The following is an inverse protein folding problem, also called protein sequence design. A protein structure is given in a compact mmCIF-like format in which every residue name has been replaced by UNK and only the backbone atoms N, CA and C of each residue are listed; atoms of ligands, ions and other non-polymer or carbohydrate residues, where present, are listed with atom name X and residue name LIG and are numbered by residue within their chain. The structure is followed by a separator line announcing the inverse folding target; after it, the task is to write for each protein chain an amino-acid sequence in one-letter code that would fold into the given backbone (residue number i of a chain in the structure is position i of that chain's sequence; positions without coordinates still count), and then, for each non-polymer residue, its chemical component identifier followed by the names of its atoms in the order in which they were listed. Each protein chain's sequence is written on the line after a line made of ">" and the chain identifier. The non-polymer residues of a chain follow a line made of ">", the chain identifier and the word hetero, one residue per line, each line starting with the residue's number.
data_IF_860967765281
#
_entry.id   IF_860967765281
#
_cell.length_a   1.000
_cell.length_b   1.000
_cell.length_c   1.000
_cell.angle_alpha   90.00
_cell.angle_beta   90.00
_cell.angle_gamma   90.00
#
_symmetry.space_group_name_H-M   'P 1'
#
loop_
_entity.id
_entity.type
_entity.pdbx_description
1 polymer ?
#
# COMPACT_ATOMS: atom_id res chain seq x y z
N UNK A 1 7.17 -32.10 4.62
CA UNK A 1 6.93 -31.92 3.23
C UNK A 1 8.71 -31.41 3.16
N UNK A 2 8.45 -31.76 1.80
CA UNK A 2 10.43 -31.04 1.61
C UNK A 2 10.76 -30.01 1.00
N UNK A 3 11.28 -29.16 1.32
CA UNK A 3 11.55 -27.64 1.05
C UNK A 3 11.39 -27.31 -0.32
N UNK A 4 11.33 -28.32 -1.08
CA UNK A 4 11.68 -28.60 -2.65
C UNK A 4 9.51 -28.72 -3.28
N UNK A 5 8.82 -29.09 -2.43
CA UNK A 5 7.53 -29.44 -2.40
C UNK A 5 6.31 -28.46 -2.02
N UNK A 6 6.43 -27.95 -0.90
CA UNK A 6 6.54 -26.46 -0.45
C UNK A 6 6.59 -25.45 -1.60
N UNK A 7 8.00 -24.97 -2.20
CA UNK A 7 8.60 -24.41 -3.50
C UNK A 7 7.72 -24.80 -4.20
N UNK A 8 7.45 -25.83 -4.71
CA UNK A 8 6.74 -26.20 -6.07
C UNK A 8 5.21 -25.66 -5.69
N UNK A 9 4.84 -25.86 -4.50
CA UNK A 9 2.89 -25.89 -4.08
C UNK A 9 2.90 -24.31 -4.53
N UNK A 10 3.69 -23.31 -3.84
CA UNK A 10 4.24 -21.95 -3.93
C UNK A 10 4.10 -21.08 -5.46
N UNK A 11 5.00 -22.08 -5.53
CA UNK A 11 5.14 -21.38 -7.40
C UNK A 11 4.04 -21.81 -8.36
N UNK A 12 3.22 -22.59 -8.34
CA UNK A 12 2.25 -23.19 -9.20
C UNK A 12 1.17 -22.45 -8.77
N UNK A 13 0.89 -21.33 -7.10
CA UNK A 13 -0.30 -20.87 -6.64
C UNK A 13 0.13 -19.28 -7.46
N UNK A 14 1.54 -18.81 -7.44
CA UNK A 14 1.81 -17.92 -7.68
C UNK A 14 1.50 -17.39 -9.36
N UNK A 15 1.93 -18.67 -10.10
CA UNK A 15 1.20 -18.77 -11.65
C UNK A 15 -0.05 -18.61 -11.88
N UNK A 16 -1.55 -18.80 -10.97
CA UNK A 16 -2.19 -19.11 -11.20
C UNK A 16 -2.92 -17.25 -10.63
N UNK A 17 -2.18 -16.98 -9.50
CA UNK A 17 -2.77 -15.47 -9.47
C UNK A 17 -1.51 -14.29 -8.78
N UNK A 18 -1.04 -13.50 -9.03
CA UNK A 18 -0.26 -12.90 -7.55
C UNK A 18 -0.53 -12.67 -6.67
N UNK A 19 0.77 -13.30 -6.15
CA UNK A 19 0.82 -13.10 -4.60
C UNK A 19 0.69 -12.05 -3.88
N UNK A 20 1.10 -10.63 -4.27
CA UNK A 20 0.91 -9.30 -3.72
C UNK A 20 0.83 -8.57 -4.88
N UNK A 21 -0.16 -7.74 -4.45
CA UNK A 21 -0.85 -7.06 -5.32
C UNK A 21 -1.19 -5.08 -4.84
N UNK A 22 -0.44 -4.63 -5.92
CA UNK A 22 -0.49 -3.09 -5.26
C UNK A 22 -1.37 -2.21 -5.66
N UNK A 23 -2.01 -1.81 -5.30
CA UNK A 23 -3.07 -0.52 -5.81
C UNK A 23 -3.13 0.81 -5.10
N UNK A 24 -1.96 1.42 -5.88
CA UNK A 24 -1.73 2.80 -5.76
C UNK A 24 -2.55 3.44 -5.88
N UNK A 25 -3.38 3.37 -4.54
CA UNK A 25 -4.70 4.63 -3.76
C UNK A 25 -3.89 5.90 -4.62
N UNK A 26 -2.81 6.85 -4.72
CA UNK A 26 -2.86 8.38 -5.25
C UNK A 26 -1.49 8.03 -5.23
N UNK A 27 -1.31 8.89 -6.92
CA UNK A 27 0.19 8.66 -7.22
C UNK A 27 0.81 10.23 -6.93
N UNK A 28 0.22 10.94 -6.56
CA UNK A 28 0.49 12.24 -5.74
C UNK A 28 1.21 11.83 -4.70
N UNK A 29 2.23 12.93 -4.31
CA UNK A 29 2.93 12.65 -2.98
C UNK A 29 3.28 14.07 -2.79
N UNK A 30 3.83 14.57 -1.32
CA UNK A 30 4.57 15.67 -0.79
C UNK A 30 5.90 15.83 -0.76
N UNK A 31 6.57 14.46 -1.47
CA UNK A 31 7.91 14.75 -0.97
C UNK A 31 8.56 14.04 -2.22
N UNK A 32 9.70 14.95 -2.38
CA UNK A 32 10.59 14.60 -3.75
C UNK A 32 11.97 14.06 -3.53
N UNK A 33 11.55 12.33 -3.14
CA UNK A 33 12.97 12.13 -2.47
C UNK A 33 14.06 11.79 -3.75
N UNK A 34 15.18 11.52 -3.67
CA UNK A 34 15.97 11.39 -4.48
C UNK A 34 16.23 10.15 -4.95
N UNK A 35 15.55 9.15 -4.15
CA UNK A 35 15.31 7.33 -4.26
C UNK A 35 14.11 6.90 -5.27
N UNK A 36 13.42 8.13 -4.99
CA UNK A 36 11.78 7.65 -6.01
C UNK A 36 12.11 7.95 -7.56
N UNK A 37 11.51 7.22 -8.23
CA UNK A 37 11.51 7.58 -9.97
C UNK A 37 10.61 8.14 -10.19
N UNK A 38 9.36 8.56 -9.40
CA UNK A 38 8.32 9.71 -9.48
C UNK A 38 8.15 10.87 -9.95
N UNK A 39 9.58 11.52 -10.58
CA UNK A 39 10.10 12.49 -10.88
C UNK A 39 9.99 12.19 -12.64
N UNK A 40 10.08 10.85 -13.01
CA UNK A 40 9.88 9.86 -13.87
C UNK A 40 9.34 9.55 -14.90
N UNK A 41 8.17 9.59 -13.97
CA UNK A 41 6.58 9.02 -14.60
C UNK A 41 6.50 10.04 -15.29
N UNK A 42 5.66 9.30 -16.35
CA UNK A 42 4.78 9.96 -18.00
C UNK A 42 3.57 10.28 -17.48
N UNK A 43 3.17 9.44 -16.62
CA UNK A 43 1.71 9.43 -16.62
C UNK A 43 1.20 10.72 -15.88
N UNK A 44 -0.28 11.29 -15.81
CA UNK A 44 -1.14 11.84 -14.67
C UNK A 44 -0.80 11.54 -13.67
N UNK A 45 -0.66 12.66 -12.45
CA UNK A 45 -0.35 12.22 -11.22
C UNK A 45 -2.14 12.37 -10.62
N UNK A 46 -2.75 11.27 -9.92
CA UNK A 46 -4.60 11.45 -9.92
C UNK A 46 -4.41 10.74 -8.67
N UNK A 47 -5.59 10.49 -8.57
CA UNK A 47 -5.93 9.52 -7.77
C UNK A 47 -7.19 8.42 -8.22
N UNK A 48 -6.84 7.04 -7.88
CA UNK A 48 -7.43 5.57 -7.73
C UNK A 48 -9.17 6.10 -8.26
N UNK A 49 -9.59 5.80 -8.78
CA UNK A 49 -11.69 5.83 -8.93
C UNK A 49 -11.80 4.57 -8.01
N UNK A 50 -12.64 5.13 -7.01
CA UNK A 50 -13.09 4.23 -6.08
C UNK A 50 -13.79 2.71 -7.19
N UNK A 51 -14.64 3.25 -8.69
CA UNK A 51 -14.70 1.79 -8.39
C UNK A 51 -13.86 1.28 -9.61
N UNK A 52 -12.78 2.12 -9.95
CA UNK A 52 -11.52 1.06 -10.19
C UNK A 52 -10.73 0.20 -9.01
N UNK A 53 -11.26 0.79 -7.91
CA UNK A 53 -10.39 0.22 -6.61
C UNK A 53 -11.42 -0.91 -6.21
N UNK A 54 -12.80 -1.05 -6.41
CA UNK A 54 -13.88 -1.86 -5.87
C UNK A 54 -13.58 -2.81 -7.31
N UNK A 55 -13.10 -3.16 -8.04
CA UNK A 55 -13.07 -3.43 -9.30
C UNK A 55 -11.79 -4.71 -8.96
N UNK A 56 -10.96 -3.71 -8.72
CA UNK A 56 -9.51 -4.45 -8.66
C UNK A 56 -9.62 -5.33 -7.29
N UNK A 57 -10.20 -4.69 -6.34
CA UNK A 57 -10.33 -5.60 -4.82
C UNK A 57 -10.91 -6.84 -5.01
N UNK A 58 -11.86 -6.89 -5.90
CA UNK A 58 -12.81 -7.73 -6.13
C UNK A 58 -12.21 -9.15 -6.65
N UNK A 59 -11.73 -8.09 -7.93
CA UNK A 59 -11.02 -9.90 -8.90
C UNK A 59 -10.10 -10.16 -7.98
N UNK A 60 -9.28 -9.87 -6.72
CA UNK A 60 -8.39 -10.39 -6.16
C UNK A 60 -8.83 -11.51 -4.83
N UNK A 61 -10.33 -11.44 -4.90
CA UNK A 61 -11.27 -12.10 -3.60
C UNK A 61 -11.30 -13.48 -3.69
N UNK A 62 -10.75 -14.20 -4.82
CA UNK A 62 -10.95 -15.46 -4.72
C UNK A 62 -9.94 -15.90 -4.40
N UNK A 63 -8.45 -15.56 -4.20
CA UNK A 63 -6.72 -16.10 -4.13
C UNK A 63 -6.38 -15.51 -2.66
N UNK A 64 -5.81 -17.16 -2.65
CA UNK A 64 -4.67 -16.67 -1.20
C UNK A 64 -4.07 -15.76 -1.41
N UNK A 65 -3.53 -14.26 -0.92
CA UNK A 65 -2.39 -13.89 -0.78
C UNK A 65 -1.62 -12.89 0.00
N UNK A 66 -0.44 -12.52 0.05
CA UNK A 66 0.65 -12.23 0.76
C UNK A 66 0.38 -11.35 1.67
N UNK A 67 -0.09 -10.32 0.32
CA UNK A 67 -0.72 -9.21 0.90
C UNK A 67 -1.53 -8.42 -0.04
N UNK A 68 -2.00 -7.23 0.27
CA UNK A 68 -2.67 -5.91 -0.71
C UNK A 68 -1.88 -4.83 0.10
N UNK A 69 -0.98 -4.27 -1.19
CA UNK A 69 -0.39 -2.94 -0.32
C UNK A 69 -1.32 -1.62 -1.21
N UNK A 70 -1.70 -0.67 -0.67
CA UNK A 70 -2.50 0.60 -0.82
C UNK A 70 -1.90 1.70 -1.35
N UNK A 71 -0.60 1.48 -1.78
CA UNK A 71 0.56 2.37 -1.70
C UNK A 71 1.76 1.76 -3.22
N UNK A 72 2.20 2.49 -3.88
CA UNK A 72 3.18 2.31 -4.88
C UNK A 72 4.00 3.45 -4.77
N UNK A 73 3.86 4.54 -5.52
CA UNK A 73 5.14 5.69 -5.37
C UNK A 73 4.39 6.94 -4.94
N UNK A 74 3.20 6.79 -4.85
CA UNK A 74 2.33 8.34 -3.98
C UNK A 74 2.46 7.76 -2.60
N UNK A 75 1.25 9.01 -2.12
CA UNK A 75 1.47 9.19 -0.34
C UNK A 75 0.16 8.90 -0.45
N UNK A 76 -0.44 7.84 0.72
CA UNK A 76 -1.84 7.17 0.47
C UNK A 76 -2.41 8.77 1.79
N UNK A 77 -1.58 9.27 2.57
CA UNK A 77 -2.20 10.11 3.27
C UNK A 77 -2.40 10.96 2.96
N UNK A 78 -2.21 11.67 1.62
CA UNK A 78 -2.95 12.77 0.86
C UNK A 78 -4.57 12.62 0.26
N UNK A 79 -4.89 11.10 0.53
CA UNK A 79 -6.45 11.06 0.16
C UNK A 79 -7.10 11.72 1.20
N UNK A 80 -8.10 11.67 1.03
CA UNK A 80 -9.31 12.21 2.35
C UNK A 80 -9.34 10.91 3.21
N UNK A 81 -8.80 11.07 4.30
CA UNK A 81 -8.75 10.34 5.55
C UNK A 81 -10.13 9.13 5.58
N UNK A 82 -11.61 9.66 5.43
CA UNK A 82 -12.05 8.59 5.37
C UNK A 82 -12.23 7.80 4.22
N UNK A 83 -11.75 8.37 3.03
CA UNK A 83 -11.65 7.55 1.82
C UNK A 83 -10.73 6.79 2.01
N UNK A 84 -9.31 6.59 2.47
CA UNK A 84 -8.32 5.98 2.90
C UNK A 84 -9.00 4.68 4.13
N UNK A 85 -9.19 5.29 4.75
CA UNK A 85 -9.85 4.01 5.99
C UNK A 85 -10.81 3.04 5.28
N UNK A 86 -11.68 3.77 4.17
CA UNK A 86 -12.59 3.01 3.78
C UNK A 86 -12.16 1.88 2.99
N UNK A 87 -11.22 2.55 2.01
CA UNK A 87 -10.56 1.45 1.20
C UNK A 87 -9.81 0.04 1.70
N UNK A 88 -9.33 0.49 2.72
CA UNK A 88 -8.64 -0.88 4.18
C UNK A 88 -9.63 -1.54 4.32
N UNK A 89 -10.71 -0.69 5.05
CA UNK A 89 -12.08 -1.90 5.34
C UNK A 89 -12.15 -2.75 4.11
N UNK A 90 -12.88 -2.18 3.14
CA UNK A 90 -12.92 -2.43 2.08
C UNK A 90 -11.97 -3.60 1.43
N UNK A 91 -11.00 -3.43 1.25
CA UNK A 91 -9.68 -4.18 0.95
C UNK A 91 -10.04 -5.35 1.78
N UNK A 92 -10.18 -5.46 3.23
CA UNK A 92 -10.06 -6.41 4.37
C UNK A 92 -10.73 -7.56 4.71
N UNK A 93 -12.14 -6.70 4.47
CA UNK A 93 -13.55 -7.40 4.25
C UNK A 93 -13.82 -8.11 3.17
N UNK A 94 -13.74 -7.93 1.69
CA UNK A 94 -13.59 -8.63 0.29
C UNK A 94 -12.50 -9.67 0.50
N UNK A 95 -11.69 -9.89 1.36
CA UNK A 95 -10.43 -10.53 0.99
C UNK A 95 -10.07 -11.50 2.33
N UNK A 96 -10.50 -12.41 2.76
CA UNK A 96 -10.28 -12.62 4.56
C UNK A 96 -9.33 -13.79 4.18
N UNK A 97 -8.86 -14.13 2.82
CA UNK A 97 -8.07 -14.85 2.88
C UNK A 97 -6.55 -13.86 2.17
N UNK A 98 -6.75 -13.08 2.51
CA UNK A 98 -5.23 -12.28 1.96
C UNK A 98 -4.67 -11.91 3.31
N UNK A 99 -3.59 -12.20 3.85
CA UNK A 99 -2.81 -12.54 4.70
C UNK A 99 -2.44 -10.65 5.71
N UNK A 100 -2.51 -10.24 4.74
CA UNK A 100 -2.13 -8.84 5.25
C UNK A 100 -2.67 -7.53 4.15
N UNK A 101 -3.38 -6.19 4.94
CA UNK A 101 -3.72 -5.28 3.77
C UNK A 101 -2.65 -3.51 4.42
N UNK A 102 -1.93 -3.56 3.75
CA UNK A 102 -0.95 -2.66 4.19
C UNK A 102 -0.61 -1.48 3.42
N UNK A 103 -0.25 -0.62 4.15
CA UNK A 103 0.59 0.57 3.22
C UNK A 103 1.96 1.21 3.65
N UNK A 104 2.90 2.10 2.77
CA UNK A 104 3.70 3.37 3.06
C UNK A 104 3.27 4.66 3.18
N UNK A 105 4.06 5.10 3.96
CA UNK A 105 3.97 6.40 3.86
C UNK A 105 5.20 6.92 4.57
N UNK A 106 5.22 8.18 4.18
CA UNK A 106 6.31 9.07 3.90
C UNK A 106 6.38 9.75 5.79
N UNK A 107 5.07 9.87 6.39
CA UNK A 107 4.68 9.81 7.70
C UNK A 107 4.70 11.45 8.45
N UNK A 108 4.58 12.08 7.21
CA UNK A 108 4.71 14.10 7.17
C UNK A 108 3.07 14.24 7.40
N UNK A 109 2.27 13.76 7.15
CA UNK A 109 0.79 14.20 7.43
C UNK A 109 0.04 13.21 8.50
N UNK A 110 0.71 12.22 9.39
CA UNK A 110 0.23 11.77 10.42
C UNK A 110 0.38 12.36 11.29
N UNK A 111 -1.04 13.15 11.77
CA UNK A 111 -1.42 13.62 12.89
C UNK A 111 -1.77 12.46 13.56
N UNK A 112 -2.12 13.20 14.67
CA UNK A 112 -2.75 12.43 16.54
C UNK A 112 -4.33 12.00 15.74
N UNK A 113 -5.37 12.58 15.11
CA UNK A 113 -6.38 12.30 14.36
C UNK A 113 -6.06 11.43 13.50
N UNK A 114 -5.65 11.58 12.69
CA UNK A 114 -4.82 10.84 11.43
C UNK A 114 -4.64 9.09 12.03
N UNK A 115 -4.12 9.01 13.00
CA UNK A 115 -3.38 8.26 13.06
C UNK A 115 -4.67 7.27 14.42
N UNK A 116 -5.64 8.19 15.05
CA UNK A 116 -6.56 7.57 15.47
C UNK A 116 -7.86 6.86 14.56
N UNK A 117 -7.51 7.58 13.45
CA UNK A 117 -8.79 6.77 12.42
C UNK A 117 -8.08 5.29 11.82
N UNK A 118 -6.90 5.38 11.88
CA UNK A 118 -6.20 4.48 11.07
C UNK A 118 -5.89 3.58 11.63
N UNK A 119 -5.96 3.27 13.28
CA UNK A 119 -5.90 2.34 14.52
C UNK A 119 -7.02 1.73 14.58
N UNK A 120 -8.32 2.36 14.26
CA UNK A 120 -9.15 1.90 14.32
C UNK A 120 -10.13 1.18 13.09
N UNK A 121 -9.19 1.08 12.13
CA UNK A 121 -8.97 0.75 11.28
C UNK A 121 -8.94 -0.62 10.31
N UNK A 122 -9.62 -1.93 9.95
CA UNK A 122 -8.95 -2.82 9.85
C UNK A 122 -7.63 -3.44 8.62
N UNK A 123 -6.34 -2.33 8.86
CA UNK A 123 -5.30 -2.16 8.65
C UNK A 123 -4.52 -3.15 9.10
N UNK A 124 -3.82 -4.15 8.94
CA UNK A 124 -3.22 -4.82 9.45
C UNK A 124 -1.26 -4.47 9.84
N UNK A 125 -0.61 -3.62 8.58
CA UNK A 125 0.32 -3.19 8.90
C UNK A 125 0.60 -1.57 8.54
N UNK A 126 1.27 -0.76 9.10
CA UNK A 126 1.59 0.67 8.33
C UNK A 126 3.16 0.66 8.52
N UNK A 127 3.79 1.32 7.54
CA UNK A 127 5.28 0.93 7.27
C UNK A 127 5.09 3.03 7.38
N UNK A 128 6.28 3.18 7.86
CA UNK A 128 6.46 4.31 7.71
C UNK A 128 8.14 4.34 7.26
N UNK A 129 8.39 5.17 6.31
CA UNK A 129 9.47 5.23 5.86
C UNK A 129 10.69 6.36 6.61
N UNK A 130 11.53 5.99 7.35
CA UNK A 130 12.67 6.93 7.94
C UNK A 130 13.79 6.63 7.30
N UNK A 131 14.58 7.33 6.42
CA UNK A 131 15.92 7.35 5.61
C UNK A 131 17.09 8.26 6.55
N UNK A 132 16.57 8.63 7.77
CA UNK A 132 17.89 9.53 8.11
C UNK A 132 17.72 9.32 9.91
N UNK A 133 18.80 9.01 10.32
CA UNK A 133 18.94 8.72 11.80
C UNK A 133 18.98 10.49 12.67
N UNK A 134 18.74 11.59 11.78
CA UNK A 134 18.87 13.00 12.16
C UNK A 134 18.31 13.80 11.25
N UNK A 135 17.75 14.86 11.31
CA UNK A 135 16.92 16.16 10.58
C UNK A 135 17.95 16.57 9.40
N UNK A 136 19.16 16.44 9.19
CA UNK A 136 20.13 16.76 8.23
C UNK A 136 20.65 15.52 7.20
N UNK A 137 20.58 14.16 7.82
CA UNK A 137 20.41 13.02 7.11
C UNK A 137 19.54 12.61 6.29
N UNK A 138 17.86 12.82 6.84
CA UNK A 138 16.91 12.81 6.67
C UNK A 138 16.64 13.39 5.16
N UNK A 139 16.95 14.93 5.27
CA UNK A 139 16.29 15.91 4.44
C UNK A 139 17.29 16.09 3.53
N UNK A 140 18.55 14.95 3.54
CA UNK A 140 19.10 14.67 1.95
C UNK A 140 18.85 14.08 0.92
N UNK A 141 17.73 12.98 1.51
CA UNK A 141 17.12 12.31 0.88
C UNK A 141 16.02 12.37 0.92
N UNK A 142 15.38 12.67 1.72
CA UNK A 142 13.78 13.38 1.47
C UNK A 142 13.48 14.68 1.62
N UNK A 143 13.27 15.09 0.66
CA UNK A 143 12.81 16.33 0.19
C UNK A 143 11.07 16.50 -0.15
#
# INVERSE_FOLDING_TARGET
>A
MSDKEELTKYLKRALEFPKEVHLESSSRCNSFCLTCPRDKMQRELEEMSRDLFVKAVNETSDYDMDFIMLHLNGEPLLLDIDELVWRINYARDTNPRCNQVNFFTNGSLLTPEIADKILLSKLDLIMISIDGGNQEDYEKIRR
#
